data_IF_498213486891
#
_entry.id   IF_498213486891
#
_cell.length_a   1.000
_cell.length_b   1.000
_cell.length_c   1.000
_cell.angle_alpha   90.00
_cell.angle_beta   90.00
_cell.angle_gamma   90.00
#
_symmetry.space_group_name_H-M   'P 1'
#
loop_
_entity.id
_entity.type
_entity.pdbx_description
1 polymer ?
#
# COMPACT_ATOMS: atom_id res chain seq x y z
N UNK A 1 -1.07 13.19 9.60
CA UNK A 1 -0.44 13.88 8.04
C UNK A 1 0.30 12.44 7.80
N UNK A 2 1.93 11.85 7.94
CA UNK A 2 2.44 11.23 8.11
C UNK A 2 1.94 9.86 7.93
N UNK A 3 1.64 9.14 8.89
CA UNK A 3 0.74 7.83 8.79
C UNK A 3 -0.45 8.08 7.66
N UNK A 4 -0.98 9.21 7.49
CA UNK A 4 -2.49 8.95 6.12
C UNK A 4 -1.34 8.82 4.74
N UNK A 5 -0.61 9.76 4.89
CA UNK A 5 0.41 9.39 3.35
C UNK A 5 0.65 8.25 3.40
N UNK A 6 1.84 7.66 4.75
CA UNK A 6 2.33 6.46 4.21
C UNK A 6 1.16 5.29 4.35
N UNK A 7 -0.49 5.15 4.66
CA UNK A 7 -1.27 4.28 4.30
C UNK A 7 -1.25 4.32 3.02
N UNK A 8 -1.78 5.56 2.66
CA UNK A 8 -2.30 5.43 0.97
C UNK A 8 -1.05 5.39 -0.11
N UNK A 9 0.34 5.48 0.30
CA UNK A 9 1.25 4.68 -0.57
C UNK A 9 1.36 3.73 -0.34
N UNK A 10 1.17 2.98 0.37
CA UNK A 10 1.03 1.13 0.63
C UNK A 10 -0.66 0.87 0.06
N UNK A 11 -1.07 0.93 0.15
CA UNK A 11 -3.21 1.46 -0.55
C UNK A 11 -2.64 1.34 -1.96
N UNK A 12 -2.18 2.19 -2.81
CA UNK A 12 -1.70 2.31 -3.93
C UNK A 12 -0.85 1.36 -4.53
N UNK A 13 0.22 1.23 -3.78
CA UNK A 13 1.01 -0.18 -4.01
C UNK A 13 0.55 -1.63 -4.39
N UNK A 14 -0.07 -1.87 -2.99
CA UNK A 14 -0.50 -3.14 -3.18
C UNK A 14 -1.69 -3.22 -4.23
N UNK A 15 -2.58 -2.03 -4.21
CA UNK A 15 -3.79 -1.90 -4.85
C UNK A 15 -3.34 -2.15 -6.19
N UNK A 16 -1.87 -1.65 -7.30
CA UNK A 16 -1.83 -1.66 -8.58
C UNK A 16 -1.00 -3.09 -8.71
N UNK A 17 -0.25 -3.56 -7.67
CA UNK A 17 0.36 -5.13 -7.92
C UNK A 17 -0.62 -6.17 -7.92
N UNK A 18 -1.55 -5.65 -7.20
CA UNK A 18 -3.02 -7.13 -7.26
C UNK A 18 -3.75 -6.89 -8.51
N UNK A 19 -3.64 -5.46 -9.35
CA UNK A 19 -4.83 -5.11 -10.62
C UNK A 19 -3.90 -5.85 -11.50
N UNK A 20 -2.38 -5.63 -11.40
CA UNK A 20 -1.51 -6.49 -12.53
C UNK A 20 -1.47 -7.93 -12.47
N UNK A 21 -1.93 -8.89 -10.94
CA UNK A 21 -2.24 -10.02 -10.93
C UNK A 21 -3.59 -10.10 -11.57
N UNK A 22 -4.17 -9.54 -11.10
CA UNK A 22 -5.63 -9.97 -11.81
C UNK A 22 -6.15 -9.53 -12.91
N UNK A 23 -5.79 -8.41 -13.29
CA UNK A 23 -6.04 -8.04 -14.89
C UNK A 23 -5.01 -9.09 -15.78
N UNK A 24 -4.04 -9.73 -15.39
CA UNK A 24 -2.71 -10.51 -16.55
C UNK A 24 -3.32 -12.17 -16.40
N UNK A 25 -4.87 -12.65 -14.98
CA UNK A 25 -4.91 -13.97 -15.02
C UNK A 25 -6.67 -14.19 -15.38
N UNK A 26 -7.73 -13.08 -14.96
CA UNK A 26 -8.61 -12.52 -15.54
C UNK A 26 -8.64 -11.53 -17.30
N UNK A 27 -8.92 -12.11 -17.76
CA UNK A 27 -9.37 -11.45 -18.56
C UNK A 27 -10.65 -10.41 -19.03
N UNK A 28 -10.63 -9.69 -18.28
CA UNK A 28 -11.21 -8.83 -17.89
C UNK A 28 -11.84 -7.75 -19.12
N UNK A 29 -13.19 -7.90 -19.32
CA UNK A 29 -13.72 -6.92 -20.03
C UNK A 29 -13.75 -5.27 -19.54
N UNK A 30 -14.26 -5.25 -17.99
CA UNK A 30 -13.86 -4.35 -17.59
C UNK A 30 -12.90 -3.79 -16.38
N UNK A 31 -11.88 -3.50 -16.87
CA UNK A 31 -10.72 -3.29 -16.01
C UNK A 31 -10.74 -2.11 -14.80
N UNK A 32 -11.59 -0.78 -15.16
CA UNK A 32 -12.19 -0.01 -14.45
C UNK A 32 -12.53 -0.64 -12.88
N UNK A 33 -13.53 -1.76 -13.03
CA UNK A 33 -14.28 -1.69 -12.59
C UNK A 33 -13.95 -2.72 -11.30
N UNK A 34 -12.93 -3.73 -11.74
CA UNK A 34 -11.95 -4.33 -11.39
C UNK A 34 -10.72 -3.75 -10.40
N UNK A 35 -10.37 -2.90 -10.75
CA UNK A 35 -9.61 -1.52 -10.15
C UNK A 35 -10.03 -1.23 -8.63
N UNK A 36 -11.45 -1.02 -8.94
CA UNK A 36 -12.03 -0.17 -7.53
C UNK A 36 -12.41 -1.55 -6.39
N UNK A 37 -12.72 -2.58 -7.03
CA UNK A 37 -12.94 -3.66 -6.42
C UNK A 37 -11.79 -4.07 -5.83
N UNK A 38 -10.52 -4.21 -6.42
CA UNK A 38 -8.84 -4.65 -6.05
C UNK A 38 -8.82 -3.26 -4.76
N UNK A 39 -8.98 -2.25 -5.36
CA UNK A 39 -8.87 -0.93 -3.64
C UNK A 39 -9.79 -1.26 -2.34
N UNK A 40 -11.03 -1.61 -2.88
CA UNK A 40 -11.47 -1.90 -1.63
C UNK A 40 -11.07 -3.73 -0.55
N UNK A 41 -10.79 -4.41 -1.55
CA UNK A 41 -10.18 -5.41 -0.69
C UNK A 41 -8.61 -5.30 -0.48
N UNK A 42 -8.29 -4.71 -0.78
CA UNK A 42 -6.32 -4.31 -0.56
C UNK A 42 -6.83 -2.94 0.90
N UNK A 43 -8.09 -2.18 0.93
CA UNK A 43 -8.05 -1.26 2.48
C UNK A 43 -8.32 -2.47 3.27
N UNK A 44 -9.19 -3.34 3.16
CA UNK A 44 -9.45 -4.30 3.99
C UNK A 44 -8.77 -5.28 4.71
N UNK A 45 -7.43 -5.90 3.51
CA UNK A 45 -6.34 -6.62 4.18
C UNK A 45 -5.53 -5.26 4.63
N UNK A 46 -5.27 -4.15 4.41
CA UNK A 46 -4.55 -3.62 5.27
C UNK A 46 -5.08 -3.12 6.86
N UNK A 47 -6.13 -2.35 6.85
CA UNK A 47 -7.10 -2.40 7.89
C UNK A 47 -6.95 -3.87 9.00
N UNK A 48 -6.79 -5.12 8.30
CA UNK A 48 -6.31 -6.50 9.45
C UNK A 48 -5.43 -6.62 9.33
N UNK A 49 -4.29 -5.74 8.53
CA UNK A 49 -2.70 -6.08 8.78
C UNK A 49 -1.81 -4.42 8.94
N UNK A 50 -2.99 -4.08 10.20
CA UNK A 50 -2.32 -2.83 10.76
C UNK A 50 -0.58 -3.10 10.76
N UNK A 51 0.30 -3.92 10.86
CA UNK A 51 1.19 -4.24 11.03
C UNK A 51 2.25 -3.92 10.18
N UNK A 52 1.24 -3.94 8.74
CA UNK A 52 2.64 -3.48 7.74
C UNK A 52 3.01 -1.93 7.35
N UNK A 53 1.65 -1.27 8.45
CA UNK A 53 1.76 0.49 8.25
C UNK A 53 2.95 0.41 9.35
N UNK A 54 2.67 0.15 10.73
CA UNK A 54 3.85 0.27 11.66
C UNK A 54 5.43 0.15 11.12
N UNK A 55 5.10 -1.50 10.46
CA UNK A 55 6.65 -1.84 10.14
C UNK A 55 7.17 -0.40 9.16
N UNK A 56 6.28 0.15 8.08
CA UNK A 56 6.66 0.97 7.18
C UNK A 56 7.28 2.39 7.58
N UNK A 57 6.77 2.56 8.90
CA UNK A 57 6.97 3.51 9.68
C UNK A 57 7.86 3.47 10.71
N UNK A 58 7.94 2.67 11.06
CA UNK A 58 9.32 2.45 12.05
C UNK A 58 10.46 2.62 11.45
N UNK A 59 10.48 1.79 10.30
CA UNK A 59 11.71 2.20 9.22
C UNK A 59 12.05 3.42 8.40
N UNK A 60 10.65 4.09 8.26
CA UNK A 60 10.48 5.70 8.26
C UNK A 60 11.49 6.20 8.97
N UNK A 61 10.65 5.70 10.08
CA UNK A 61 11.99 7.12 11.34
C UNK A 61 13.15 6.70 11.54
N UNK A 62 13.31 5.34 11.61
CA UNK A 62 14.92 4.65 12.16
C UNK A 62 15.72 5.85 10.73
N UNK A 63 15.22 5.63 9.85
CA UNK A 63 16.47 5.98 8.55
C UNK A 63 16.25 7.27 8.57
N UNK A 64 15.29 8.51 8.84
CA UNK A 64 15.25 10.06 9.46
C UNK A 64 16.35 9.77 10.72
N UNK A 65 16.23 9.09 11.69
CA UNK A 65 17.06 9.28 12.80
C UNK A 65 18.88 8.97 12.79
N UNK A 66 18.95 8.14 11.50
CA UNK A 66 20.50 7.89 10.89
C UNK A 66 20.62 9.25 10.28
N UNK A 67 20.07 9.68 9.80
CA UNK A 67 20.50 11.49 9.09
C UNK A 67 20.73 12.26 9.47
N UNK A 68 20.01 11.89 10.78
CA UNK A 68 20.45 13.38 12.02
C UNK A 68 21.72 12.54 12.71
N UNK A 69 22.44 11.81 12.77
CA UNK A 69 22.91 11.78 13.41
C UNK A 69 24.43 11.97 13.20
N UNK A 70 24.64 12.04 11.60
CA UNK A 70 25.58 12.49 10.66
C UNK A 70 25.72 14.13 10.60
N UNK A 71 25.10 14.48 11.13
CA UNK A 71 25.31 16.07 11.13
C UNK A 71 26.10 16.90 12.36
#
# INVERSE_FOLDING_TARGET
>A
MKEGIAYLTILLVISFVFFLVITNWLETGEPAIVFVLIILAADKILDKNKWLIEGYLKQYNRDKSEDKGNL
#
